data_IF_753382429255
#
_entry.id   IF_753382429255
#
_cell.length_a   1.000
_cell.length_b   1.000
_cell.length_c   1.000
_cell.angle_alpha   90.00
_cell.angle_beta   90.00
_cell.angle_gamma   90.00
#
_symmetry.space_group_name_H-M   'P 1'
#
loop_
_entity.id
_entity.type
_entity.pdbx_description
1 polymer ?
#
# COMPACT_ATOMS: atom_id res chain seq x y z
N UNK A 1 -8.18 -28.52 -13.13
CA UNK A 1 -8.04 -27.37 -12.92
C UNK A 1 -6.75 -27.18 -11.95
N UNK A 2 -5.59 -26.32 -11.49
CA UNK A 2 -4.47 -26.34 -10.78
C UNK A 2 -3.79 -27.28 -10.20
N UNK A 3 -3.49 -28.16 -11.19
CA UNK A 3 -2.36 -29.81 -11.38
C UNK A 3 -1.27 -29.08 -12.26
N UNK A 4 -0.39 -28.17 -12.18
CA UNK A 4 0.53 -27.63 -12.42
C UNK A 4 1.71 -27.12 -11.71
N UNK A 5 3.45 -27.17 -11.92
CA UNK A 5 4.19 -27.19 -11.19
C UNK A 5 4.10 -27.83 -9.69
N UNK A 6 4.38 -27.25 -9.01
CA UNK A 6 4.21 -27.72 -6.82
C UNK A 6 3.12 -28.34 -6.67
N UNK A 7 1.93 -27.97 -7.50
CA UNK A 7 0.98 -28.59 -7.28
C UNK A 7 0.33 -29.83 -8.06
N UNK A 8 1.44 -30.52 -9.22
CA UNK A 8 1.23 -31.32 -9.95
C UNK A 8 1.23 -32.17 -9.27
N UNK A 9 0.14 -34.08 -9.84
CA UNK A 9 0.11 -34.88 -9.48
C UNK A 9 0.14 -36.07 -11.16
N UNK A 10 0.33 -36.86 -11.13
CA UNK A 10 -0.08 -37.96 -12.21
C UNK A 10 -1.24 -38.92 -11.49
N UNK A 11 -2.32 -39.25 -11.21
CA UNK A 11 -3.08 -39.79 -10.63
C UNK A 11 -2.94 -41.50 -11.10
N UNK A 12 -2.75 -41.88 -12.61
CA UNK A 12 -2.23 -43.01 -13.00
C UNK A 12 -0.79 -43.46 -12.42
N UNK A 13 0.28 -42.90 -12.00
CA UNK A 13 1.32 -43.77 -11.96
C UNK A 13 1.33 -43.55 -10.25
N UNK A 14 1.38 -44.89 -9.59
CA UNK A 14 1.33 -45.08 -8.53
C UNK A 14 2.69 -44.98 -7.45
N UNK A 15 3.66 -45.12 -8.63
CA UNK A 15 5.11 -44.51 -7.99
C UNK A 15 5.18 -43.20 -7.36
N UNK A 16 4.40 -42.30 -7.90
CA UNK A 16 4.63 -40.78 -7.69
C UNK A 16 3.53 -40.65 -6.64
N UNK A 17 2.33 -41.58 -5.71
CA UNK A 17 1.19 -41.56 -5.04
C UNK A 17 1.33 -41.00 -3.99
N UNK A 18 2.54 -41.02 -2.97
CA UNK A 18 2.94 -40.40 -1.72
C UNK A 18 3.68 -39.11 -1.64
N UNK A 19 4.33 -38.52 -2.88
CA UNK A 19 4.67 -36.91 -2.98
C UNK A 19 3.80 -36.39 -3.67
N UNK A 20 2.29 -37.03 -4.69
CA UNK A 20 1.32 -36.96 -5.09
C UNK A 20 0.40 -36.32 -4.43
N UNK A 21 0.37 -37.30 -3.24
CA UNK A 21 -1.13 -36.79 -2.16
C UNK A 21 -0.53 -35.60 -1.60
N UNK A 22 0.47 -35.21 -1.16
CA UNK A 22 1.03 -33.98 -0.51
C UNK A 22 0.84 -32.83 -1.44
N UNK A 23 1.57 -32.78 -3.12
CA UNK A 23 1.00 -31.80 -3.87
C UNK A 23 -0.43 -31.76 -4.30
N UNK A 24 -1.03 -32.81 -3.98
CA UNK A 24 -2.82 -32.63 -3.84
C UNK A 24 -3.52 -32.02 -2.77
N UNK A 25 -2.46 -32.19 -1.34
CA UNK A 25 -3.16 -31.55 -0.28
C UNK A 25 -2.77 -30.00 -0.39
N UNK A 26 -1.87 -29.56 -1.22
CA UNK A 26 -1.23 -28.42 -1.43
C UNK A 26 -2.39 -27.45 -2.40
N UNK A 27 -2.56 -28.35 -3.42
CA UNK A 27 -3.63 -28.20 -4.48
C UNK A 27 -5.07 -27.78 -3.60
N UNK A 28 -5.62 -28.45 -2.89
CA UNK A 28 -6.59 -28.24 -2.26
C UNK A 28 -7.06 -27.31 -1.10
N UNK A 29 -5.69 -26.94 -0.48
CA UNK A 29 -5.49 -25.81 0.39
C UNK A 29 -5.44 -24.59 -0.56
N UNK A 30 -4.79 -24.15 -1.79
CA UNK A 30 -5.02 -23.43 -2.69
C UNK A 30 -5.97 -22.82 -3.15
N UNK A 31 -7.03 -23.77 -4.11
CA UNK A 31 -8.24 -24.05 -4.24
C UNK A 31 -9.10 -23.69 -2.71
N UNK A 32 -9.13 -23.91 -1.87
CA UNK A 32 -9.67 -23.13 -0.89
C UNK A 32 -9.10 -22.18 -0.19
N UNK A 33 -7.86 -21.00 -0.12
CA UNK A 33 -7.36 -20.06 -0.13
C UNK A 33 -8.20 -18.54 -1.12
N UNK A 34 -7.80 -19.25 -2.69
CA UNK A 34 -7.90 -18.26 -3.67
C UNK A 34 -9.37 -18.53 -4.45
N UNK A 35 -9.54 -19.66 -4.88
CA UNK A 35 -10.95 -20.35 -5.45
C UNK A 35 -11.91 -19.98 -4.65
N UNK A 36 -13.01 -19.37 -5.12
CA UNK A 36 -14.38 -18.70 -4.59
C UNK A 36 -15.46 -19.90 -5.30
N UNK A 37 -15.46 -21.16 -4.42
CA UNK A 37 -16.52 -22.17 -4.77
C UNK A 37 -17.85 -21.85 -4.24
N UNK A 38 -18.97 -21.67 -4.98
CA UNK A 38 -20.24 -21.87 -3.95
C UNK A 38 -20.77 -23.55 -4.54
N UNK A 39 -21.14 -24.17 -3.18
CA UNK A 39 -21.52 -25.31 -3.09
C UNK A 39 -23.02 -25.42 -2.76
N UNK A 40 -24.13 -26.22 -3.58
CA UNK A 40 -24.87 -26.80 -2.79
C UNK A 40 -25.45 -28.08 -2.49
N UNK A 41 -25.78 -28.19 -1.25
CA UNK A 41 -25.87 -29.72 -0.45
C UNK A 41 -27.26 -30.03 -1.68
N UNK A 42 -26.85 -31.12 -2.20
CA UNK A 42 -27.61 -32.05 -3.04
C UNK A 42 -28.24 -33.27 -2.19
N UNK A 43 -29.42 -33.80 -2.12
CA UNK A 43 -29.70 -35.03 -1.41
C UNK A 43 -29.33 -36.39 -2.40
N UNK A 44 -29.06 -37.40 -1.48
CA UNK A 44 -28.12 -38.92 -2.37
C UNK A 44 -28.77 -38.98 -3.41
N UNK A 45 -30.04 -39.08 -3.15
CA UNK A 45 -31.01 -39.45 -4.41
C UNK A 45 -31.30 -38.38 -5.53
N UNK A 46 -30.60 -37.62 -5.39
CA UNK A 46 -30.65 -36.56 -6.86
C UNK A 46 -30.05 -37.40 -7.81
N UNK A 47 -30.52 -37.42 -9.32
CA UNK A 47 -29.95 -37.78 -10.73
C UNK A 47 -28.76 -36.35 -10.97
N UNK A 48 -27.77 -36.55 -10.19
CA UNK A 48 -26.79 -35.62 -10.70
C UNK A 48 -26.57 -35.35 -11.72
N UNK A 49 -26.35 -36.34 -12.63
CA UNK A 49 -26.25 -36.44 -14.24
C UNK A 49 -27.33 -35.72 -15.21
N UNK A 50 -28.98 -36.39 -14.56
CA UNK A 50 -30.01 -35.52 -15.33
C UNK A 50 -29.87 -33.71 -14.45
N UNK A 51 -29.38 -33.45 -13.83
CA UNK A 51 -28.95 -31.95 -13.32
C UNK A 51 -28.12 -31.30 -13.35
N UNK A 52 -26.95 -32.04 -14.18
CA UNK A 52 -26.11 -31.60 -14.26
C UNK A 52 -26.41 -31.34 -16.34
N UNK A 53 -27.21 -31.63 -16.89
CA UNK A 53 -27.66 -32.10 -18.26
C UNK A 53 -28.68 -30.51 -18.22
N UNK A 54 -29.72 -30.54 -17.65
CA UNK A 54 -30.42 -29.59 -17.39
C UNK A 54 -30.09 -28.15 -17.06
N UNK A 55 -28.74 -28.13 -16.14
CA UNK A 55 -28.02 -27.13 -15.78
C UNK A 55 -27.10 -26.87 -17.47
N UNK A 56 -26.77 -27.45 -17.67
CA UNK A 56 -26.09 -26.90 -19.08
C UNK A 56 -26.92 -26.42 -20.12
N UNK A 57 -28.17 -27.53 -20.32
CA UNK A 57 -29.35 -26.72 -21.27
C UNK A 57 -29.71 -25.31 -21.26
N UNK A 58 -29.48 -24.68 -20.06
CA UNK A 58 -30.00 -23.37 -19.31
C UNK A 58 -28.74 -22.20 -19.49
N UNK A 59 -27.59 -23.04 -19.34
CA UNK A 59 -26.46 -22.14 -19.49
C UNK A 59 -25.96 -21.47 -21.05
N UNK A 60 -26.15 -19.67 -20.54
CA UNK A 60 -25.45 -19.24 -21.88
C UNK A 60 -24.60 -19.99 -22.69
N UNK A 61 -23.84 -19.82 -23.91
CA UNK A 61 -23.36 -20.63 -24.64
C UNK A 61 -22.05 -20.18 -24.41
N UNK A 62 -21.71 -19.00 -24.16
CA UNK A 62 -20.61 -18.45 -23.79
C UNK A 62 -19.69 -18.99 -22.12
N UNK A 63 -20.85 -19.54 -21.26
CA UNK A 63 -20.29 -20.30 -19.90
C UNK A 63 -20.12 -21.60 -20.47
N UNK A 64 -21.05 -22.42 -21.25
CA UNK A 64 -20.63 -23.68 -21.57
C UNK A 64 -19.22 -23.50 -22.68
N UNK A 65 -18.68 -22.68 -23.67
CA UNK A 65 -17.73 -22.93 -24.11
C UNK A 65 -16.56 -23.49 -24.20
N UNK A 66 -16.34 -23.16 -22.39
CA UNK A 66 -14.84 -23.94 -22.24
C UNK A 66 -15.36 -25.44 -21.61
N UNK A 67 -16.32 -26.05 -21.85
CA UNK A 67 -16.33 -27.17 -21.59
C UNK A 67 -15.86 -28.42 -22.72
N UNK A 68 -15.15 -29.33 -22.05
CA UNK A 68 -14.46 -29.92 -23.64
C UNK A 68 -12.72 -29.46 -24.26
N UNK A 69 -12.85 -28.54 -24.08
CA UNK A 69 -11.48 -27.72 -24.21
C UNK A 69 -10.07 -28.39 -23.20
N UNK A 70 -9.52 -28.91 -23.65
CA UNK A 70 -8.44 -28.96 -22.78
C UNK A 70 -7.96 -27.26 -22.64
N UNK A 71 -7.36 -27.18 -20.88
CA UNK A 71 -6.74 -25.47 -21.19
C UNK A 71 -5.36 -25.93 -21.23
N UNK A 72 -4.84 -25.13 -21.93
CA UNK A 72 -3.35 -25.21 -22.37
C UNK A 72 -2.61 -25.05 -20.77
N UNK A 73 -1.45 -25.93 -20.25
CA UNK A 73 -1.00 -25.78 -19.65
C UNK A 73 -0.07 -24.42 -18.83
N UNK A 74 -0.89 -23.57 -17.96
CA UNK A 74 -0.16 -22.74 -17.38
C UNK A 74 0.60 -22.40 -15.89
N UNK A 75 1.68 -22.23 -16.26
CA UNK A 75 2.41 -21.50 -15.18
C UNK A 75 2.25 -21.30 -13.79
N UNK A 76 2.33 -21.81 -12.94
CA UNK A 76 2.15 -22.30 -11.15
C UNK A 76 2.09 -20.32 -11.25
N UNK A 77 0.85 -20.49 -10.42
CA UNK A 77 1.10 -18.78 -9.82
C UNK A 77 1.99 -18.78 -8.42
N UNK A 78 2.90 -18.66 -8.68
CA UNK A 78 4.46 -18.86 -7.31
C UNK A 78 4.22 -18.40 -6.15
N UNK A 79 3.59 -17.00 -6.11
CA UNK A 79 3.48 -16.27 -4.94
C UNK A 79 2.06 -16.80 -4.06
N UNK A 80 1.05 -17.03 -4.65
CA UNK A 80 0.33 -17.14 -3.90
C UNK A 80 -0.18 -18.67 -3.26
N UNK A 81 1.34 -19.93 -4.28
CA UNK A 81 1.39 -21.47 -3.80
C UNK A 81 2.57 -20.63 -2.68
N UNK A 82 3.71 -20.20 -2.85
CA UNK A 82 4.19 -19.91 -1.38
C UNK A 82 3.21 -19.27 -0.25
N UNK A 83 2.07 -18.64 -0.61
CA UNK A 83 1.71 -17.75 0.60
C UNK A 83 0.74 -19.12 1.12
N UNK A 84 0.48 -20.16 0.71
CA UNK A 84 -0.56 -21.29 0.86
C UNK A 84 0.68 -22.15 1.65
N UNK A 85 1.96 -22.46 1.10
CA UNK A 85 3.00 -22.93 1.83
C UNK A 85 3.25 -22.75 3.48
N UNK A 86 3.50 -21.35 3.08
CA UNK A 86 3.39 -20.70 4.18
C UNK A 86 2.10 -20.69 5.51
N UNK A 87 1.47 -20.80 5.22
CA UNK A 87 0.09 -20.71 5.85
C UNK A 87 -0.23 -22.30 6.24
N UNK A 88 0.00 -23.49 5.89
CA UNK A 88 0.18 -24.32 6.00
C UNK A 88 1.23 -25.07 6.84
N UNK A 89 1.99 -24.19 7.24
CA UNK A 89 3.39 -24.47 7.78
C UNK A 89 4.28 -26.16 7.51
N UNK A 90 4.20 -26.24 6.22
CA UNK A 90 4.72 -27.73 5.84
C UNK A 90 6.33 -27.73 6.27
N UNK A 91 6.29 -28.95 6.60
CA UNK A 91 7.78 -29.25 6.54
C UNK A 91 8.99 -29.97 5.97
N UNK A 92 9.91 -29.85 6.55
CA UNK A 92 11.18 -30.16 5.38
C UNK A 92 10.48 -31.30 4.52
N UNK A 93 10.30 -32.45 4.86
CA UNK A 93 9.76 -33.55 4.57
C UNK A 93 8.68 -33.02 3.06
N UNK A 94 7.92 -32.10 3.70
CA UNK A 94 6.40 -31.99 2.25
C UNK A 94 7.07 -31.33 1.76
N UNK A 95 7.86 -30.15 2.30
CA UNK A 95 8.49 -29.23 0.72
C UNK A 95 9.34 -30.33 -0.21
N UNK A 96 9.71 -31.35 0.46
CA UNK A 96 10.92 -31.71 -0.04
C UNK A 96 10.20 -33.14 -1.36
N UNK A 97 9.04 -33.28 -0.79
CA UNK A 97 7.86 -33.95 -1.89
C UNK A 97 7.37 -32.92 -2.85
N UNK A 98 7.35 -31.80 -2.33
CA UNK A 98 6.13 -30.73 -3.43
C UNK A 98 7.51 -30.58 -4.51
N UNK A 99 8.63 -30.49 -3.65
CA UNK A 99 10.07 -30.24 -5.09
C UNK A 99 10.27 -31.11 -5.62
N UNK A 100 10.01 -32.53 -5.25
CA UNK A 100 10.07 -33.80 -6.61
C UNK A 100 8.91 -33.72 -7.43
N UNK A 101 8.01 -33.09 -7.03
CA UNK A 101 6.90 -32.95 -7.60
C UNK A 101 6.57 -32.07 -8.86
N UNK A 102 7.54 -30.78 -8.35
CA UNK A 102 7.79 -29.60 -9.38
C UNK A 102 8.81 -30.22 -10.68
N UNK A 103 9.85 -31.24 -10.53
CA UNK A 103 10.15 -31.34 -11.42
C UNK A 103 10.29 -32.35 -11.62
N UNK A 104 9.35 -33.41 -11.26
CA UNK A 104 8.67 -34.27 -12.14
C UNK A 104 7.77 -33.22 -13.35
N UNK A 105 7.04 -31.99 -12.62
CA UNK A 105 5.90 -31.68 -13.83
C UNK A 105 7.11 -31.05 -15.26
N UNK A 106 8.02 -30.43 -14.41
CA UNK A 106 9.08 -29.86 -15.39
C UNK A 106 9.79 -30.95 -16.33
N UNK A 107 10.04 -32.30 -15.73
CA UNK A 107 10.32 -33.33 -17.13
C UNK A 107 9.21 -33.79 -18.13
N UNK A 108 7.86 -33.63 -17.79
CA UNK A 108 6.77 -33.86 -18.66
C UNK A 108 6.87 -32.59 -19.30
N UNK A 109 7.45 -31.57 -19.65
CA UNK A 109 7.24 -30.32 -20.69
C UNK A 109 8.18 -30.82 -21.26
N UNK A 110 9.45 -31.33 -20.97
CA UNK A 110 10.76 -31.32 -21.43
C UNK A 110 10.76 -32.31 -22.96
N UNK A 111 9.65 -32.57 -23.62
CA UNK A 111 9.51 -33.11 -25.01
C UNK A 111 10.43 -32.21 -26.15
N UNK A 112 10.73 -30.50 -25.55
CA UNK A 112 10.67 -29.96 -26.35
C UNK A 112 12.41 -29.77 -26.01
N UNK A 113 12.91 -30.17 -27.09
CA UNK A 113 14.65 -30.04 -27.13
C UNK A 113 15.33 -29.09 -25.71
N UNK A 114 16.77 -29.19 -25.97
CA UNK A 114 17.25 -28.41 -24.99
C UNK A 114 17.45 -27.12 -25.30
N UNK A 115 16.50 -26.18 -24.78
CA UNK A 115 16.71 -24.71 -24.22
C UNK A 115 18.28 -24.39 -23.75
N UNK A 116 18.99 -24.58 -24.72
CA UNK A 116 19.88 -23.28 -24.96
C UNK A 116 19.71 -22.16 -24.21
N UNK A 117 19.86 -21.86 -23.07
CA UNK A 117 19.96 -20.45 -22.07
C UNK A 117 20.34 -19.25 -23.47
N UNK A 118 19.38 -18.93 -24.05
CA UNK A 118 19.46 -17.56 -25.22
C UNK A 118 20.47 -17.30 -23.96
N UNK A 119 21.28 -16.49 -24.22
CA UNK A 119 22.57 -15.71 -24.11
C UNK A 119 21.54 -14.12 -24.73
N UNK A 120 21.40 -14.05 -22.99
CA UNK A 120 20.19 -12.25 -23.25
C UNK A 120 21.49 -11.48 -23.80
N UNK A 121 20.81 -11.57 -25.23
CA UNK A 121 20.85 -10.20 -25.99
C UNK A 121 20.61 -9.27 -25.51
N UNK A 122 20.50 -8.40 -24.74
CA UNK A 122 19.56 -6.94 -23.45
C UNK A 122 18.60 -6.82 -24.67
N UNK A 123 17.14 -7.26 -25.03
CA UNK A 123 15.97 -6.50 -25.53
C UNK A 123 16.32 -4.71 -24.66
N UNK A 124 16.46 -4.00 -25.45
CA UNK A 124 16.47 -2.72 -25.00
C UNK A 124 15.60 -2.70 -24.23
N UNK A 125 15.30 -1.92 -22.99
CA UNK A 125 14.48 -1.43 -22.07
C UNK A 125 13.54 -0.96 -22.09
N UNK A 126 12.54 -0.67 -23.06
CA UNK A 126 11.71 0.54 -23.50
C UNK A 126 10.74 1.28 -22.59
N UNK A 127 11.28 1.89 -22.04
CA UNK A 127 10.13 3.04 -21.08
C UNK A 127 9.92 3.64 -21.87
N UNK A 128 8.39 3.86 -21.61
CA UNK A 128 7.25 4.66 -22.16
C UNK A 128 7.91 6.03 -22.43
N UNK A 129 7.41 6.89 -23.78
CA UNK A 129 7.90 7.82 -24.11
C UNK A 129 6.85 8.59 -23.04
N UNK A 130 7.13 9.53 -22.30
CA UNK A 130 6.84 10.71 -21.46
C UNK A 130 6.01 11.74 -22.58
N UNK A 131 4.53 11.99 -22.20
CA UNK A 131 4.00 12.84 -22.59
C UNK A 131 5.05 14.64 -22.49
N UNK A 132 4.77 15.33 -23.99
CA UNK A 132 5.76 16.18 -24.19
C UNK A 132 3.94 17.59 -24.20
N UNK A 133 4.84 18.43 -23.39
CA UNK A 133 4.28 20.21 -22.61
C UNK A 133 3.88 20.61 -23.77
N UNK A 134 3.49 22.09 -23.86
CA UNK A 134 3.70 22.64 -22.20
C UNK A 134 2.28 21.63 -20.80
N UNK A 135 2.69 21.80 -19.76
CA UNK A 135 1.88 21.16 -18.54
C UNK A 135 1.60 22.32 -17.70
N UNK A 136 0.43 22.71 -16.74
CA UNK A 136 0.55 23.53 -15.73
C UNK A 136 0.55 22.99 -14.63
N UNK A 137 0.40 21.68 -14.11
CA UNK A 137 0.65 21.02 -12.98
C UNK A 137 0.77 19.22 -13.39
N UNK A 138 1.35 18.63 -12.34
CA UNK A 138 1.42 16.88 -12.30
C UNK A 138 0.74 16.78 -11.24
N UNK A 139 -0.51 15.42 -11.15
CA UNK A 139 -0.31 14.44 -10.50
C UNK A 139 0.23 13.34 -10.76
N UNK A 140 0.56 12.63 -8.84
CA UNK A 140 1.53 11.52 -9.40
C UNK A 140 1.16 10.34 -8.05
N UNK A 141 1.15 9.26 -8.47
CA UNK A 141 0.57 8.43 -7.45
C UNK A 141 1.73 7.11 -7.36
N UNK A 142 1.94 6.72 -6.59
CA UNK A 142 2.72 4.72 -6.10
C UNK A 142 2.05 3.88 -5.92
N UNK A 143 2.52 2.66 -6.36
CA UNK A 143 1.78 1.64 -5.64
C UNK A 143 3.02 1.17 -5.57
N UNK A 144 3.24 0.00 -4.32
CA UNK A 144 4.64 -0.45 -3.79
C UNK A 144 4.29 -1.90 -3.64
N UNK A 145 5.21 -3.09 -3.32
CA UNK A 145 5.52 -4.33 -3.65
C UNK A 145 5.06 -4.64 -2.26
N UNK A 146 6.02 -4.31 -1.41
CA UNK A 146 5.53 -4.69 0.52
C UNK A 146 6.07 -3.22 1.22
N UNK A 147 5.87 -3.75 2.29
CA UNK A 147 6.23 -2.71 3.67
C UNK A 147 7.76 -1.67 3.56
N UNK A 148 8.46 -1.75 2.74
CA UNK A 148 9.73 -0.99 2.07
C UNK A 148 8.49 0.20 1.24
N UNK A 149 8.63 1.51 1.73
CA UNK A 149 8.01 2.20 0.68
C UNK A 149 9.14 2.75 -0.91
N UNK A 150 10.34 2.06 -0.38
CA UNK A 150 11.33 2.54 -1.86
C UNK A 150 10.33 1.48 -2.54
N UNK A 151 9.84 0.33 -2.28
CA UNK A 151 9.54 -1.06 -3.53
C UNK A 151 8.44 -0.64 -4.45
N UNK A 152 8.60 0.63 -4.96
CA UNK A 152 8.07 1.06 -5.92
C UNK A 152 7.65 0.15 -7.12
N UNK A 153 6.24 -0.33 -7.46
CA UNK A 153 6.22 -1.59 -8.33
C UNK A 153 5.21 -1.02 -9.44
N UNK A 154 4.58 0.31 -9.55
CA UNK A 154 4.31 1.04 -10.49
C UNK A 154 4.00 2.84 -10.13
N UNK A 155 4.13 3.56 -11.23
CA UNK A 155 4.27 4.39 -11.05
C UNK A 155 3.15 5.37 -12.23
N UNK A 156 2.22 6.25 -11.49
CA UNK A 156 1.17 7.26 -12.49
C UNK A 156 1.64 8.62 -12.49
N UNK A 157 1.16 9.13 -13.32
CA UNK A 157 0.97 10.36 -13.64
C UNK A 157 0.28 11.27 -14.79
N UNK A 158 -0.48 11.95 -14.01
CA UNK A 158 -1.53 12.87 -14.67
C UNK A 158 -1.13 14.26 -14.71
N UNK A 159 -0.61 14.61 -16.35
CA UNK A 159 -0.32 15.56 -16.92
C UNK A 159 -1.16 16.52 -16.97
N UNK A 160 -1.51 17.44 -16.64
CA UNK A 160 -2.33 18.53 -16.80
C UNK A 160 -2.21 19.79 -17.64
N UNK A 161 -2.87 19.86 -18.79
CA UNK A 161 -2.55 21.10 -20.02
C UNK A 161 -3.08 22.41 -19.22
N UNK A 162 -2.41 23.74 -20.17
CA UNK A 162 -3.09 25.11 -19.73
C UNK A 162 -4.61 24.89 -19.62
N UNK A 163 -4.89 24.12 -20.89
CA UNK A 163 -6.88 23.96 -21.18
C UNK A 163 -7.40 23.25 -19.94
N UNK A 164 -6.40 22.79 -19.04
CA UNK A 164 -7.21 21.76 -18.18
C UNK A 164 -7.55 20.19 -18.64
N UNK A 165 -7.24 20.11 -20.03
CA UNK A 165 -6.96 18.08 -20.18
C UNK A 165 -6.02 18.04 -19.67
N UNK A 166 -6.38 16.61 -19.20
CA UNK A 166 -5.83 15.72 -18.67
C UNK A 166 -5.44 14.23 -19.45
N UNK A 167 -3.82 14.29 -19.47
CA UNK A 167 -3.28 13.26 -20.20
C UNK A 167 -2.29 11.94 -18.79
N UNK A 168 -2.68 11.06 -19.20
CA UNK A 168 -2.19 9.97 -17.66
C UNK A 168 -0.72 9.27 -18.57
N UNK A 169 0.22 9.51 -17.93
CA UNK A 169 1.11 8.42 -18.30
C UNK A 169 1.41 7.21 -17.11
N UNK A 170 1.76 5.62 -17.27
CA UNK A 170 1.76 4.75 -16.46
C UNK A 170 3.01 4.11 -16.82
N UNK A 171 3.92 3.83 -15.96
CA UNK A 171 4.75 2.38 -15.72
C UNK A 171 4.48 1.89 -14.90
N UNK A 172 4.64 0.44 -15.25
CA UNK A 172 4.86 -0.54 -14.10
C UNK A 172 6.95 -0.49 -13.99
N UNK A 173 6.81 -0.51 -12.63
CA UNK A 173 8.73 -0.82 -12.21
C UNK A 173 9.12 -2.11 -11.39
N UNK A 174 10.30 -2.44 -12.10
CA UNK A 174 10.69 -3.36 -11.14
C UNK A 174 11.07 -3.28 -9.73
N UNK A 175 10.86 -3.14 -8.45
CA UNK A 175 11.25 -2.91 -7.23
C UNK A 175 12.35 -3.53 -7.07
N UNK A 176 12.74 -5.04 -7.80
CA UNK A 176 13.87 -5.33 -7.10
C UNK A 176 14.17 -5.97 -5.96
N UNK A 177 13.17 -6.44 -5.86
CA UNK A 177 13.01 -7.03 -3.94
C UNK A 177 11.94 -8.75 -4.39
N UNK A 178 12.34 -9.57 -3.30
CA UNK A 178 11.84 -10.61 -3.47
C UNK A 178 10.37 -10.72 -2.77
N UNK A 179 9.91 -9.91 -1.81
CA UNK A 179 9.19 -10.21 -1.02
C UNK A 179 8.03 -8.93 -1.80
N UNK A 180 6.56 -9.60 -1.79
CA UNK A 180 5.29 -8.94 -2.20
C UNK A 180 4.00 -9.19 -1.05
N UNK A 181 3.51 -8.01 -0.67
CA UNK A 181 3.01 -8.60 0.34
C UNK A 181 1.45 -7.64 -0.16
N UNK A 182 1.65 -6.25 -1.09
CA UNK A 182 0.15 -5.62 -1.37
C UNK A 182 -0.28 -6.20 -2.36
N UNK A 183 -0.09 -7.10 -3.15
CA UNK A 183 -0.56 -7.78 -4.33
C UNK A 183 -2.00 -7.92 -4.52
N UNK A 184 -2.50 -8.41 -3.43
CA UNK A 184 -3.66 -8.51 -2.49
C UNK A 184 -4.66 -6.78 -2.56
N UNK A 185 -4.16 -5.92 -2.73
CA UNK A 185 -4.12 -4.62 -2.75
C UNK A 185 -4.67 -3.98 -4.29
N UNK A 186 -3.29 -4.24 -4.95
CA UNK A 186 -3.40 -3.46 -5.96
C UNK A 186 -3.17 -4.39 -7.80
N UNK A 187 -3.03 -6.17 -7.22
CA UNK A 187 -3.36 -6.63 -8.43
C UNK A 187 -1.75 -7.04 -9.09
N UNK A 188 -1.14 -6.21 -8.51
CA UNK A 188 0.24 -5.69 -9.03
C UNK A 188 1.71 -7.22 -8.27
N UNK A 189 1.97 -7.99 -8.99
CA UNK A 189 3.05 -9.17 -8.52
C UNK A 189 4.45 -9.02 -9.35
N UNK A 190 5.11 -9.75 -8.85
CA UNK A 190 6.28 -10.29 -9.19
C UNK A 190 6.30 -10.64 -11.20
N UNK A 191 5.29 -11.07 -11.30
CA UNK A 191 4.90 -11.75 -12.79
C UNK A 191 4.73 -10.74 -13.72
N UNK A 192 4.01 -9.88 -12.93
CA UNK A 192 3.38 -8.19 -13.68
C UNK A 192 4.41 -7.37 -14.17
N UNK A 193 5.40 -7.57 -12.89
CA UNK A 193 6.60 -6.02 -13.29
C UNK A 193 7.92 -6.95 -14.11
N UNK A 194 7.78 -8.08 -14.74
CA UNK A 194 8.61 -9.32 -15.28
C UNK A 194 9.23 -8.60 -16.39
N UNK A 195 10.45 -7.88 -16.47
CA UNK A 195 10.96 -7.33 -17.53
C UNK A 195 10.48 -5.72 -17.77
N UNK A 196 9.68 -4.93 -16.65
CA UNK A 196 9.95 -4.14 -16.56
C UNK A 196 10.89 -3.12 -15.76
N UNK A 197 11.22 -1.39 -16.42
CA UNK A 197 12.18 -1.17 -16.13
C UNK A 197 12.52 -0.89 -14.61
N UNK A 198 13.51 -0.94 -14.04
CA UNK A 198 14.00 -0.59 -12.96
C UNK A 198 13.20 0.99 -12.61
N UNK A 199 13.53 1.43 -11.21
CA UNK A 199 13.46 3.09 -10.85
C UNK A 199 14.78 3.38 -11.26
N UNK A 200 15.59 3.11 -11.10
CA UNK A 200 16.91 3.51 -12.44
C UNK A 200 16.53 4.43 -13.54
N UNK A 201 16.37 3.40 -14.37
CA UNK A 201 15.44 3.62 -15.56
C UNK A 201 14.34 4.58 -15.94
N UNK A 202 13.75 4.47 -14.89
CA UNK A 202 12.68 6.17 -15.24
C UNK A 202 12.53 7.16 -14.69
N UNK A 203 13.61 7.32 -13.33
CA UNK A 203 14.00 8.24 -12.53
C UNK A 203 14.24 9.47 -13.69
N UNK A 204 15.11 9.37 -14.72
CA UNK A 204 15.94 10.13 -15.53
C UNK A 204 14.82 10.61 -16.24
N UNK A 205 13.45 9.78 -16.55
CA UNK A 205 12.68 10.50 -17.58
C UNK A 205 11.46 11.41 -16.57
N UNK A 206 11.47 11.04 -15.28
CA UNK A 206 10.56 11.81 -14.64
C UNK A 206 11.32 13.09 -14.02
N UNK A 207 12.33 12.65 -14.01
CA UNK A 207 13.07 14.15 -13.45
C UNK A 207 13.17 15.24 -14.42
N UNK A 208 13.09 15.06 -15.83
CA UNK A 208 13.31 15.64 -17.02
C UNK A 208 11.93 16.20 -17.27
N UNK A 209 11.10 15.53 -17.20
CA UNK A 209 9.60 15.85 -17.40
C UNK A 209 8.86 16.87 -16.36
N UNK A 210 8.66 16.57 -14.74
CA UNK A 210 8.59 17.60 -13.85
C UNK A 210 9.70 18.18 -13.57
N UNK A 211 10.83 18.59 -14.21
CA UNK A 211 11.74 19.51 -13.58
C UNK A 211 11.09 21.11 -12.73
N UNK A 212 10.94 21.92 -12.33
CA UNK A 212 10.26 22.99 -11.91
C UNK A 212 8.80 22.92 -11.70
N UNK A 213 8.36 22.12 -11.57
CA UNK A 213 6.84 21.38 -11.62
C UNK A 213 6.56 21.50 -10.64
N UNK A 214 5.47 21.63 -10.67
CA UNK A 214 4.43 21.49 -9.20
C UNK A 214 3.44 20.04 -9.77
N UNK A 215 4.03 19.35 -8.81
CA UNK A 215 3.39 17.35 -8.40
C UNK A 215 2.20 17.70 -6.75
N UNK A 216 1.22 17.12 -7.15
CA UNK A 216 0.59 17.41 -6.69
C UNK A 216 0.08 15.95 -6.46
N UNK A 217 0.01 14.98 -4.82
CA UNK A 217 0.24 14.14 -4.37
C UNK A 217 -0.97 13.99 -3.59
N UNK A 218 -2.02 12.44 -3.31
CA UNK A 218 -2.58 12.43 -2.53
C UNK A 218 -2.74 11.79 -0.88
N UNK A 219 -2.52 12.59 -0.45
CA UNK A 219 -2.21 12.34 1.68
C UNK A 219 -0.18 12.55 0.64
N UNK A 220 0.41 12.61 1.88
CA UNK A 220 1.91 12.28 2.01
C UNK A 220 2.31 10.73 1.52
N UNK A 221 2.23 9.89 1.28
CA UNK A 221 2.91 8.62 0.61
C UNK A 221 3.52 8.64 -0.17
N UNK A 222 3.93 9.11 -1.48
CA UNK A 222 3.82 9.24 -2.71
C UNK A 222 5.07 10.11 -2.75
N UNK A 223 5.45 11.12 -2.13
CA UNK A 223 6.29 12.08 -2.14
C UNK A 223 7.16 10.96 -1.35
N UNK A 224 7.11 10.25 -0.35
CA UNK A 224 7.78 9.80 0.69
C UNK A 224 7.97 8.24 0.05
N UNK A 225 7.89 7.44 -0.78
CA UNK A 225 8.16 6.36 -1.38
C UNK A 225 9.03 6.79 -2.53
N UNK A 226 9.02 8.00 -3.14
CA UNK A 226 9.54 8.67 -4.04
C UNK A 226 11.07 8.80 -3.61
N UNK A 227 11.04 9.40 -2.36
CA UNK A 227 12.09 9.82 -1.25
C UNK A 227 12.62 8.34 -1.38
N UNK A 228 12.55 7.28 -0.56
CA UNK A 228 12.75 6.28 -0.62
C UNK A 228 13.28 5.47 -1.80
N UNK A 229 13.00 5.51 -2.94
CA UNK A 229 13.14 4.36 -3.60
C UNK A 229 14.43 5.82 -4.49
N UNK A 230 14.88 6.68 -4.20
CA UNK A 230 15.80 7.39 -4.69
C UNK A 230 17.04 7.11 -3.38
N UNK A 231 16.62 6.65 -2.28
CA UNK A 231 17.79 6.62 -1.53
C UNK A 231 18.19 5.11 -1.90
N UNK A 232 17.51 4.19 -1.72
CA UNK A 232 17.96 2.72 -2.28
C UNK A 232 18.49 2.42 -3.57
N UNK A 233 18.32 3.95 -4.49
CA UNK A 233 18.81 3.20 -5.88
C UNK A 233 20.35 4.99 -5.64
N UNK A 234 20.36 5.27 -4.51
CA UNK A 234 21.72 5.99 -4.70
C UNK A 234 21.49 7.35 -5.55
N UNK A 235 20.16 7.76 -5.82
CA UNK A 235 19.56 9.16 -6.70
C UNK A 235 19.46 10.15 -5.90
N UNK A 236 20.01 11.42 -6.41
CA UNK A 236 19.76 12.25 -5.62
C UNK A 236 17.95 12.71 -6.13
N UNK A 237 17.55 12.86 -4.59
CA UNK A 237 15.94 13.32 -4.90
C UNK A 237 15.74 14.66 -5.74
N UNK A 238 14.98 14.38 -6.57
CA UNK A 238 14.22 15.61 -7.61
C UNK A 238 13.57 16.73 -6.54
N UNK A 239 13.75 17.94 -6.58
CA UNK A 239 13.49 19.29 -6.26
C UNK A 239 12.12 19.56 -6.49
N UNK A 240 11.15 18.63 -6.73
CA UNK A 240 9.95 18.77 -6.84
C UNK A 240 9.02 19.57 -6.24
N UNK A 241 8.07 20.41 -6.57
CA UNK A 241 7.36 21.45 -5.88
C UNK A 241 5.75 20.61 -5.53
N UNK A 242 6.27 19.49 -3.95
CA UNK A 242 5.12 18.55 -3.61
C UNK A 242 3.55 19.43 -3.04
N UNK A 243 2.47 19.27 -3.55
CA UNK A 243 1.78 19.20 -3.24
C UNK A 243 0.48 18.63 -2.69
N UNK A 244 -0.13 18.84 -1.90
CA UNK A 244 -1.28 17.71 -1.13
C UNK A 244 -2.61 17.88 -1.75
N UNK A 245 -3.31 17.42 -2.69
CA UNK A 245 -4.27 17.79 -3.11
C UNK A 245 -5.62 17.45 -1.77
N UNK A 246 -4.85 16.28 -0.99
CA UNK A 246 -6.01 16.37 0.45
C UNK A 246 -6.48 17.66 0.73
N UNK A 247 -5.49 18.98 1.19
CA UNK A 247 -5.83 19.90 1.62
C UNK A 247 -6.36 21.03 0.63
N UNK A 248 -5.74 20.69 -0.62
CA UNK A 248 -7.05 21.57 -1.60
C UNK A 248 -8.47 20.90 -1.64
N UNK A 249 -9.03 19.99 -1.72
CA UNK A 249 -10.09 19.30 -0.99
C UNK A 249 -10.60 19.04 0.30
N UNK A 250 -9.83 19.56 0.97
CA UNK A 250 -10.53 20.24 2.26
C UNK A 250 -11.09 21.59 2.85
N UNK A 251 -10.25 22.39 1.33
CA UNK A 251 -10.57 24.08 1.35
C UNK A 251 -12.22 24.14 0.34
N UNK A 252 -11.95 23.37 -0.76
CA UNK A 252 -13.47 23.46 -1.31
C UNK A 252 -14.31 22.35 -1.20
N UNK A 253 -14.23 21.74 -0.48
CA UNK A 253 -15.77 20.71 -0.01
C UNK A 253 -15.44 20.52 1.71
N UNK A 254 -15.14 21.86 2.38
CA UNK A 254 -15.06 21.57 3.92
C UNK A 254 -16.44 20.95 4.68
N UNK A 255 -17.60 20.52 3.87
CA UNK A 255 -19.10 19.82 4.34
C UNK A 255 -18.41 18.57 4.14
N UNK A 256 -17.73 17.95 3.52
CA UNK A 256 -17.21 16.50 3.45
C UNK A 256 -16.52 16.37 4.85
N UNK A 257 -15.62 17.10 5.51
CA UNK A 257 -15.91 17.08 6.82
C UNK A 257 -16.90 15.96 8.13
N UNK A 258 -16.47 14.73 8.32
CA UNK A 258 -17.20 14.23 9.14
C UNK A 258 -18.12 13.12 8.54
N UNK A 259 -18.16 13.18 6.55
CA UNK A 259 -18.64 12.12 6.64
C UNK A 259 -17.76 10.84 6.20
N UNK A 260 -18.35 9.14 6.80
CA UNK A 260 -17.40 8.66 6.92
C UNK A 260 -16.46 7.75 6.30
N UNK A 261 -15.87 8.84 5.16
CA UNK A 261 -14.83 8.46 4.28
C UNK A 261 -13.60 9.87 4.16
N UNK A 262 -13.99 10.67 4.77
CA UNK A 262 -13.33 12.09 4.59
C UNK A 262 -12.98 12.63 3.39
N UNK A 263 -11.37 13.49 3.33
CA UNK A 263 -11.23 13.68 1.98
C UNK A 263 -10.60 12.79 0.80
N UNK A 264 -10.73 11.07 1.61
CA UNK A 264 -10.08 10.04 0.84
C UNK A 264 -10.37 10.16 -0.69
N UNK A 265 -9.40 9.66 -1.73
CA UNK A 265 -9.59 9.62 -2.72
C UNK A 265 -11.02 8.23 -3.29
N UNK A 266 -11.33 7.56 -2.58
CA UNK A 266 -12.63 6.45 -2.51
C UNK A 266 -13.83 7.58 -2.57
N UNK A 267 -13.90 8.35 -1.29
CA UNK A 267 -14.80 8.98 -1.03
C UNK A 267 -15.17 10.05 -2.26
N UNK A 268 -13.91 10.79 -2.46
CA UNK A 268 -14.03 12.10 -3.57
C UNK A 268 -14.23 11.71 -4.74
N UNK A 269 -13.99 10.21 -5.41
CA UNK A 269 -14.91 9.93 -6.59
C UNK A 269 -15.77 9.42 -6.57
N UNK A 270 -16.31 8.70 -5.18
CA UNK A 270 -17.96 8.95 -5.48
C UNK A 270 -18.83 9.61 -5.25
N UNK A 271 -18.37 11.13 -4.80
CA UNK A 271 -18.81 12.44 -4.49
C UNK A 271 -18.79 12.77 -5.80
N UNK A 272 -17.59 13.05 -6.59
CA UNK A 272 -17.00 13.90 -7.92
C UNK A 272 -17.84 12.88 -8.92
N UNK A 273 -18.18 11.40 -9.08
CA UNK A 273 -18.96 10.91 -9.49
C UNK A 273 -17.57 10.28 -11.17
N UNK A 274 -16.47 10.28 -10.39
CA UNK A 274 -14.99 9.75 -11.21
C UNK A 274 -15.46 8.38 -11.02
N UNK A 275 -15.23 8.47 -12.46
CA UNK A 275 -15.43 6.18 -13.41
C UNK A 275 -13.94 5.67 -13.20
N UNK A 276 -13.13 5.24 -12.28
CA UNK A 276 -11.58 4.30 -12.82
C UNK A 276 -11.91 3.01 -11.78
N UNK A 277 -11.25 2.30 -12.00
CA UNK A 277 -10.76 1.28 -11.38
C UNK A 277 -9.91 1.78 -10.04
N UNK A 278 -10.01 0.71 -9.18
CA UNK A 278 -9.71 1.57 -8.16
C UNK A 278 -7.95 0.39 -7.97
N UNK A 279 -6.83 1.09 -7.48
CA UNK A 279 -5.77 0.57 -7.32
C UNK A 279 -4.36 0.28 -8.99
N UNK A 280 -4.63 1.36 -10.06
CA UNK A 280 -3.73 1.79 -10.59
C UNK A 280 -3.39 3.39 -10.59
N UNK A 281 -2.57 3.28 -10.46
CA UNK A 281 -1.42 4.47 -10.03
C UNK A 281 -1.69 5.51 -11.07
N UNK A 282 -1.79 5.01 -12.01
CA UNK A 282 -2.18 6.59 -13.46
C UNK A 282 -4.00 6.55 -13.03
N UNK A 283 -4.66 5.81 -12.90
CA UNK A 283 -6.00 6.66 -12.36
C UNK A 283 -6.13 7.61 -10.62
N UNK A 284 -5.24 6.98 -9.96
CA UNK A 284 -5.44 7.38 -8.63
C UNK A 284 -4.68 8.88 -9.14
N UNK A 285 -4.02 8.91 -9.31
CA UNK A 285 -2.84 10.32 -10.00
C UNK A 285 -3.93 11.39 -11.00
N UNK A 286 -4.80 10.81 -12.13
CA UNK A 286 -5.61 11.23 -12.67
C UNK A 286 -6.58 11.76 -11.47
N UNK A 287 -7.08 10.81 -11.01
CA UNK A 287 -8.50 11.42 -9.72
C UNK A 287 -8.06 12.84 -9.00
N UNK A 288 -6.30 12.47 -8.77
CA UNK A 288 -6.20 13.54 -7.65
C UNK A 288 -5.59 15.00 -8.35
N UNK A 289 -5.47 14.97 -9.84
CA UNK A 289 -5.60 15.82 -10.44
C UNK A 289 -7.36 16.20 -10.68
N UNK A 290 -7.78 15.94 -11.61
CA UNK A 290 -9.80 16.28 -10.99
C UNK A 290 -10.18 17.25 -10.33
N UNK A 291 -9.71 16.30 -8.84
CA UNK A 291 -10.23 16.93 -7.80
C UNK A 291 -9.74 18.40 -7.64
N UNK A 292 -8.37 18.53 -7.81
CA UNK A 292 -7.79 19.55 -7.78
C UNK A 292 -8.28 21.27 -8.87
N UNK A 293 -8.70 20.52 -9.67
CA UNK A 293 -9.55 20.94 -11.09
C UNK A 293 -11.05 21.36 -10.65
N UNK A 294 -11.48 20.88 -10.51
CA UNK A 294 -13.12 21.11 -9.87
C UNK A 294 -12.87 22.18 -8.46
N UNK A 295 -11.92 21.76 -7.73
CA UNK A 295 -11.88 22.70 -6.93
C UNK A 295 -11.49 24.40 -6.77
N UNK A 296 -10.45 24.19 -8.48
CA UNK A 296 -10.38 25.39 -8.42
C UNK A 296 -11.87 26.12 -9.17
N UNK A 297 -12.35 25.34 -9.97
CA UNK A 297 -13.59 25.82 -10.49
C UNK A 297 -14.81 26.28 -9.15
N UNK A 298 -14.41 25.71 -8.04
CA UNK A 298 -15.76 25.73 -7.19
C UNK A 298 -15.27 26.87 -6.25
N UNK A 299 -13.68 27.49 -5.63
CA UNK A 299 -13.11 28.39 -5.33
C UNK A 299 -12.18 28.99 -6.41
N UNK A 300 -12.00 29.95 -6.91
CA UNK A 300 -10.85 30.71 -7.62
C UNK A 300 -9.42 30.48 -6.66
N UNK A 301 -8.69 29.71 -6.71
CA UNK A 301 -8.09 29.80 -5.90
C UNK A 301 -6.39 31.11 -6.58
N UNK A 302 -6.73 32.13 -5.77
CA UNK A 302 -5.67 33.01 -6.34
C UNK A 302 -4.56 32.32 -6.22
N UNK A 303 -3.77 31.94 -7.07
CA UNK A 303 -2.03 31.52 -7.10
C UNK A 303 -1.72 32.86 -6.81
N UNK A 304 -0.34 33.16 -6.20
CA UNK A 304 0.32 34.51 -5.98
C UNK A 304 0.95 34.39 -7.14
N UNK A 305 1.03 34.95 -8.68
CA UNK A 305 1.65 35.02 -9.45
C UNK A 305 3.18 35.53 -9.02
N UNK A 306 3.96 34.73 -9.47
CA UNK A 306 5.67 35.27 -9.71
C UNK A 306 5.77 36.85 -10.43
N UNK A 307 5.71 38.05 -10.05
CA UNK A 307 6.62 38.95 -10.85
C UNK A 307 7.22 38.82 -11.31
N UNK A 308 7.19 38.95 -13.04
CA UNK A 308 8.29 38.97 -14.01
C UNK A 308 8.71 40.47 -13.78
N UNK A 309 10.11 40.42 -12.94
CA UNK A 309 11.18 41.46 -12.75
C UNK A 309 12.06 41.55 -14.01
N UNK A 310 11.54 42.90 -14.71
CA UNK A 310 12.38 43.17 -16.04
C UNK A 310 13.82 43.70 -14.98
N UNK A 311 14.56 43.11 -15.34
CA UNK A 311 16.57 43.64 -15.11
C UNK A 311 16.63 45.36 -15.84
N UNK A 312 17.17 45.82 -14.81
CA UNK A 312 17.86 46.82 -15.39
C UNK A 312 18.64 47.29 -14.40
N UNK A 313 20.46 47.51 -14.99
CA UNK A 313 21.36 47.47 -13.37
C UNK A 313 22.04 48.71 -13.19
N UNK A 314 22.29 49.02 -12.19
CA UNK A 314 23.11 50.42 -12.37
C UNK A 314 23.86 49.66 -10.54
N UNK A 315 25.34 50.43 -10.35
CA UNK A 315 26.50 49.45 -9.94
C UNK A 315 26.97 49.94 -8.56
N UNK A 316 28.06 49.40 -8.33
CA UNK A 316 29.15 49.44 -6.93
C UNK A 316 28.91 50.76 -6.07
N UNK A 317 29.25 50.24 -4.63
CA UNK A 317 29.83 51.19 -3.87
C UNK A 317 29.92 50.82 -2.18
N UNK A 318 31.36 51.12 -1.68
CA UNK A 318 32.15 50.37 -1.04
C UNK A 318 31.56 50.67 0.58
N UNK A 319 32.45 50.31 1.71
CA UNK A 319 32.15 49.70 2.61
C UNK A 319 32.94 51.33 3.69
N UNK A 320 32.45 52.16 5.01
CA UNK A 320 33.02 51.54 5.88
C UNK A 320 32.91 52.69 7.08
N UNK A 321 32.24 51.99 8.12
CA UNK A 321 33.42 52.40 9.73
C UNK A 321 33.34 54.11 10.25
N UNK A 322 32.87 54.23 11.90
CA UNK A 322 32.97 54.12 12.99
C UNK A 322 32.03 55.09 13.93
N UNK A 323 31.43 53.96 15.70
CA UNK A 323 31.95 54.79 16.54
C UNK A 323 31.12 56.12 16.80
N UNK A 324 30.50 55.85 18.16
CA UNK A 324 30.41 56.20 19.25
C UNK A 324 29.35 56.74 20.75
N UNK A 325 29.47 55.96 21.57
CA UNK A 325 29.48 56.04 23.08
C UNK A 325 27.53 55.97 23.48
N UNK A 326 27.67 55.75 25.13
CA UNK A 326 26.59 55.00 26.04
C UNK A 326 26.18 56.40 26.71
N UNK A 327 24.54 56.03 27.21
CA UNK A 327 24.01 56.35 28.51
C UNK A 327 22.88 55.20 28.99
N UNK A 328 22.86 54.61 29.73
CA UNK A 328 22.24 53.53 30.12
C UNK A 328 20.89 54.82 31.06
N UNK A 329 19.88 54.09 30.85
CA UNK A 329 18.65 53.77 32.12
C UNK A 329 17.64 52.86 31.85
N UNK A 330 17.30 52.54 32.83
CA UNK A 330 16.70 50.75 33.23
C UNK A 330 15.41 51.03 32.65
N UNK A 331 15.07 50.33 31.78
CA UNK A 331 13.49 49.61 31.71
C UNK A 331 13.63 48.22 30.78
N UNK A 332 13.37 47.23 30.96
CA UNK A 332 13.16 45.85 31.16
C UNK A 332 13.75 45.76 29.13
N UNK A 333 14.77 44.47 29.18
CA UNK A 333 15.19 44.28 27.80
C UNK A 333 13.82 43.87 26.67
N UNK A 334 13.99 44.71 25.78
CA UNK A 334 13.51 44.41 24.63
C UNK A 334 14.31 43.60 23.44
N UNK A 335 14.51 42.16 23.77
CA UNK A 335 15.45 41.78 22.52
C UNK A 335 14.58 40.87 21.46
N UNK A 336 15.76 41.34 20.33
CA UNK A 336 15.35 40.72 18.80
C UNK A 336 15.26 39.82 18.61
N UNK A 337 14.89 39.17 17.18
CA UNK A 337 14.17 38.10 17.54
C UNK A 337 14.74 36.37 17.17
N UNK A 338 14.97 35.90 18.22
CA UNK A 338 16.10 34.48 17.70
C UNK A 338 14.61 33.61 17.24
N UNK A 339 15.30 32.99 16.21
CA UNK A 339 14.38 31.52 15.88
C UNK A 339 13.46 31.29 16.20
N UNK A 340 12.41 31.59 15.89
CA UNK A 340 11.20 30.83 15.93
C UNK A 340 11.23 29.38 15.63
N UNK A 341 11.71 28.61 16.61
CA UNK A 341 11.43 26.90 16.52
C UNK A 341 9.59 27.31 16.08
N UNK A 342 9.24 26.66 14.96
CA UNK A 342 7.60 26.19 14.46
C UNK A 342 7.91 25.71 15.38
N UNK A 343 6.26 26.20 16.52
CA UNK A 343 5.92 25.10 17.25
C UNK A 343 5.41 23.84 16.62
N UNK A 344 5.73 22.75 17.61
CA UNK A 344 5.20 21.38 16.96
C UNK A 344 4.04 21.80 18.00
N UNK A 345 3.13 21.44 16.87
CA UNK A 345 1.52 21.25 16.90
C UNK A 345 1.39 20.66 18.47
N UNK A 346 1.69 20.91 19.57
CA UNK A 346 0.85 20.14 20.58
C UNK A 346 -0.58 20.32 20.72
N UNK A 347 -1.10 19.17 20.26
CA UNK A 347 -2.18 18.78 20.86
C UNK A 347 -1.89 17.72 21.90
N UNK A 348 -2.46 18.41 23.30
CA UNK A 348 -2.20 17.38 24.69
C UNK A 348 -2.97 15.97 23.86
N UNK A 349 -1.63 15.16 24.45
CA UNK A 349 -1.98 13.79 24.32
C UNK A 349 -2.99 13.06 24.96
N UNK A 350 -4.22 13.04 24.04
CA UNK A 350 -5.36 12.92 25.15
C UNK A 350 -5.47 11.16 25.87
N UNK A 351 -4.96 11.16 26.39
CA UNK A 351 -5.01 9.90 27.38
C UNK A 351 -6.28 8.93 27.23
N UNK A 352 -6.29 8.17 26.80
CA UNK A 352 -7.31 7.44 26.42
C UNK A 352 -7.44 6.16 27.39
N UNK A 353 -6.48 5.73 28.28
CA UNK A 353 -6.68 5.17 29.18
C UNK A 353 -5.53 3.99 29.46
N UNK A 354 -5.29 3.48 30.49
CA UNK A 354 -4.34 2.38 31.05
C UNK A 354 -4.97 0.83 31.37
N UNK A 355 -4.46 0.09 30.81
CA UNK A 355 -4.80 -1.56 31.23
C UNK A 355 -3.16 -1.99 31.89
N UNK A 356 -3.94 -3.13 32.43
CA UNK A 356 -2.53 -3.93 33.53
C UNK A 356 -2.38 -4.99 32.39
N UNK A 357 -1.59 -5.55 31.82
CA UNK A 357 -0.84 -6.91 31.16
C UNK A 357 -0.62 -7.98 32.37
N UNK A 358 -1.28 -8.88 31.48
CA UNK A 358 -1.46 -10.19 32.04
C UNK A 358 -0.92 -11.18 31.73
N UNK A 359 -0.86 -12.54 32.27
CA UNK A 359 -0.27 -13.79 31.55
C UNK A 359 -0.35 -14.32 30.31
N UNK A 360 -2.25 -14.65 30.83
CA UNK A 360 -2.78 -14.01 29.15
C UNK A 360 -2.75 -13.61 27.83
N UNK A 361 -1.97 -11.82 28.59
CA UNK A 361 -1.96 -11.12 27.08
C UNK A 361 -0.93 -11.50 26.49
N UNK A 362 0.47 -11.60 27.13
CA UNK A 362 1.92 -12.36 26.43
C UNK A 362 1.57 -13.46 26.15
N UNK A 363 1.05 -14.31 26.32
CA UNK A 363 0.57 -15.80 25.70
C UNK A 363 -0.26 -15.84 24.72
N UNK A 364 -0.69 -14.69 24.47
CA UNK A 364 -1.77 -14.83 23.53
C UNK A 364 -1.76 -13.44 22.72
N UNK A 365 -0.57 -12.60 22.78
CA UNK A 365 0.15 -11.58 21.83
C UNK A 365 -1.36 -10.80 21.58
N UNK A 366 -2.07 -10.27 22.89
CA UNK A 366 -2.91 -9.22 22.72
C UNK A 366 -3.40 -8.04 24.11
N UNK A 367 -3.82 -7.04 23.61
CA UNK A 367 -4.06 -6.20 25.16
C UNK A 367 -5.32 -5.76 24.84
N UNK A 368 -5.80 -5.89 26.47
CA UNK A 368 -7.53 -5.60 26.61
C UNK A 368 -7.47 -4.04 26.74
N UNK A 369 -8.27 -3.25 25.94
CA UNK A 369 -8.97 -2.25 26.23
C UNK A 369 -10.32 -2.17 27.17
N UNK A 370 -10.80 -3.15 27.58
CA UNK A 370 -12.00 -2.96 27.72
C UNK A 370 -12.30 -1.78 29.20
N UNK A 371 -11.30 -1.31 29.97
CA UNK A 371 -11.51 -0.18 30.70
C UNK A 371 -11.65 1.09 29.99
N UNK A 372 -11.59 1.52 28.76
CA UNK A 372 -11.64 2.49 27.97
C UNK A 372 -12.18 2.73 26.42
N UNK A 373 -12.50 1.30 25.99
CA UNK A 373 -13.42 1.00 24.70
C UNK A 373 -14.17 2.17 24.36
N UNK A 374 -14.71 2.38 25.23
CA UNK A 374 -16.04 3.46 24.77
C UNK A 374 -15.47 4.83 24.19
N UNK A 375 -13.78 4.72 24.50
CA UNK A 375 -13.64 6.18 24.44
C UNK A 375 -12.71 6.04 22.79
N UNK A 376 -12.58 5.07 22.40
CA UNK A 376 -12.56 5.03 20.57
C UNK A 376 -13.73 5.12 19.82
N UNK A 377 -13.35 5.77 18.53
CA UNK A 377 -14.82 6.03 17.60
C UNK A 377 -15.53 4.94 17.25
N UNK A 378 -16.55 5.18 17.19
CA UNK A 378 -17.49 3.53 17.19
C UNK A 378 -17.68 3.17 15.69
N UNK A 379 -17.06 3.78 14.64
CA UNK A 379 -16.88 3.84 13.37
C UNK A 379 -15.33 2.47 12.77
N UNK A 380 -14.61 2.95 14.19
CA UNK A 380 -13.20 1.78 14.31
C UNK A 380 -13.34 0.70 14.81
N UNK A 381 -14.59 -0.10 15.59
CA UNK A 381 -14.84 -1.00 16.00
C UNK A 381 -15.69 -1.92 14.97
N UNK A 382 -15.50 -2.80 14.78
CA UNK A 382 -15.67 -4.42 14.32
C UNK A 382 -16.45 -5.25 15.39
N UNK A 383 -17.09 -6.24 14.35
CA UNK A 383 -17.38 -7.28 15.00
C UNK A 383 -16.41 -8.81 15.43
N UNK A 384 -16.78 -9.83 16.03
CA UNK A 384 -15.87 -10.54 16.56
C UNK A 384 -14.95 -10.95 16.02
N UNK A 385 -14.85 -11.12 14.27
CA UNK A 385 -13.59 -11.34 13.14
C UNK A 385 -13.77 -10.51 12.17
N UNK A 386 -12.59 -10.88 11.33
CA UNK A 386 -12.13 -10.02 10.36
C UNK A 386 -13.45 -10.21 9.29
N UNK A 387 -14.39 -11.15 8.73
CA UNK A 387 -15.49 -10.50 7.84
C UNK A 387 -16.25 -9.73 8.38
N UNK A 388 -16.19 -9.11 9.77
CA UNK A 388 -16.68 -8.32 10.23
C UNK A 388 -16.09 -6.85 10.57
N UNK A 389 -14.95 -6.65 10.17
CA UNK A 389 -14.11 -5.57 10.54
C UNK A 389 -14.89 -4.32 10.11
N UNK A 390 -14.13 -3.65 11.19
CA UNK A 390 -14.55 -1.82 11.39
C UNK A 390 -14.62 -1.35 9.99
N UNK A 391 -15.48 -0.15 9.84
CA UNK A 391 -15.65 0.36 8.19
C UNK A 391 -14.10 1.37 8.33
N UNK A 392 -13.61 1.74 9.37
CA UNK A 392 -12.51 2.51 9.61
C UNK A 392 -11.55 1.85 10.00
N UNK A 393 -10.41 1.99 9.70
CA UNK A 393 -9.15 1.46 10.69
C UNK A 393 -8.64 2.59 11.28
N UNK A 394 -7.52 2.40 12.66
CA UNK A 394 -6.77 3.16 13.25
C UNK A 394 -5.01 3.01 13.16
N UNK A 395 -4.56 3.88 13.63
CA UNK A 395 -3.39 4.06 13.05
C UNK A 395 -2.70 3.57 15.07
N UNK A 396 -1.82 2.53 14.98
CA UNK A 396 -1.12 2.67 16.24
C UNK A 396 0.25 2.46 16.03
N UNK A 397 0.81 3.51 16.62
CA UNK A 397 2.52 4.15 17.31
C UNK A 397 2.66 2.80 17.98
N UNK A 398 3.56 1.96 18.34
CA UNK A 398 4.03 1.24 19.51
C UNK A 398 5.41 1.44 19.89
N UNK A 399 6.16 2.16 19.12
CA UNK A 399 7.63 2.14 19.27
C UNK A 399 8.12 1.73 18.41
N UNK A 400 7.40 0.82 17.11
CA UNK A 400 8.56 -0.12 16.14
C UNK A 400 8.66 0.98 14.82
N UNK A 401 9.33 0.35 14.06
CA UNK A 401 9.91 1.17 12.80
C UNK A 401 8.92 1.56 12.78
N UNK A 402 7.45 1.25 12.36
CA UNK A 402 6.23 2.01 11.59
C UNK A 402 4.94 1.68 12.59
N UNK A 403 3.89 2.88 12.84
CA UNK A 403 3.38 2.21 13.24
C UNK A 403 1.65 0.97 12.16
N UNK A 404 1.10 0.75 13.14
CA UNK A 404 0.13 -0.43 12.67
C UNK A 404 -0.97 -0.12 12.05
N UNK A 405 -1.63 -0.34 11.20
CA UNK A 405 -3.44 -0.32 10.60
C UNK A 405 -3.77 -1.07 11.27
N UNK A 406 -4.98 -1.18 12.46
CA UNK A 406 -5.74 -2.17 12.58
C UNK A 406 -7.41 -1.56 12.95
N UNK A 407 -8.24 -2.06 13.04
CA UNK A 407 -9.09 -2.07 13.81
C UNK A 407 -9.44 -2.42 15.26
N UNK A 408 -10.43 -2.07 15.82
CA UNK A 408 -11.22 -2.69 17.42
C UNK A 408 -12.14 -3.91 17.24
N UNK A 409 -11.83 -5.11 17.78
CA UNK A 409 -12.45 -6.30 17.97
C UNK A 409 -13.66 -5.85 18.76
N UNK A 410 -14.97 -5.36 19.07
CA UNK A 410 -16.00 -4.98 19.89
C UNK A 410 -16.27 -5.74 20.43
N UNK A 411 -16.20 -7.37 20.54
CA UNK A 411 -16.81 -8.23 21.26
C UNK A 411 -15.32 -9.13 22.38
N UNK A 412 -14.30 -9.10 22.08
CA UNK A 412 -13.15 -9.24 22.72
C UNK A 412 -12.56 -7.89 23.88
N UNK A 413 -12.96 -6.63 22.87
CA UNK A 413 -12.31 -5.10 23.31
C UNK A 413 -10.88 -5.42 23.80
N UNK A 414 -10.12 -4.98 22.42
CA UNK A 414 -9.03 -5.55 21.75
C UNK A 414 -8.26 -4.69 20.24
N UNK A 415 -7.09 -4.81 20.12
CA UNK A 415 -6.59 -4.15 18.86
C UNK A 415 -6.43 -5.69 18.19
N UNK A 416 -7.86 -5.91 16.77
CA UNK A 416 -7.51 -6.88 15.79
C UNK A 416 -6.40 -7.48 15.43
N UNK A 417 -5.47 -6.49 14.51
CA UNK A 417 -4.25 -6.77 14.63
C UNK A 417 -3.37 -7.17 15.25
N UNK A 418 -2.57 -8.61 15.55
CA UNK A 418 -1.94 -8.57 16.76
C UNK A 418 -0.71 -8.99 16.56
N UNK A 419 -0.10 -8.92 15.32
CA UNK A 419 1.58 -9.53 14.83
C UNK A 419 2.23 -8.18 15.63
N UNK A 420 2.08 -7.06 15.73
CA UNK A 420 3.11 -6.41 16.48
C UNK A 420 3.17 -6.62 18.47
N UNK A 421 2.39 -7.09 18.32
CA UNK A 421 2.33 -7.31 20.66
C UNK A 421 3.24 -7.87 20.88
N UNK A 422 3.37 -8.79 19.77
CA UNK A 422 4.85 -9.98 20.61
C UNK A 422 6.00 -8.79 20.40
N UNK A 423 6.20 -8.64 19.14
CA UNK A 423 7.60 -7.76 19.00
C UNK A 423 7.63 -6.53 20.64
N UNK A 424 6.27 -5.51 20.39
CA UNK A 424 6.34 -4.47 21.22
C UNK A 424 6.41 -5.34 22.76
N UNK A 425 5.93 -6.70 23.17
CA UNK A 425 6.15 -7.02 24.37
C UNK A 425 7.71 -7.02 24.93
N UNK A 426 8.05 -7.64 23.76
CA UNK A 426 9.82 -8.36 23.64
C UNK A 426 10.56 -7.26 23.97
N UNK A 427 10.11 -5.88 23.31
CA UNK A 427 11.20 -5.01 22.91
C UNK A 427 10.79 -4.12 23.78
N UNK A 428 10.12 -3.73 24.96
CA UNK A 428 9.57 -3.46 26.09
C UNK A 428 9.60 -4.10 26.95
N UNK A 429 10.22 -5.40 27.43
CA UNK A 429 10.17 -6.16 28.28
C UNK A 429 9.46 -6.69 29.42
N UNK A 430 8.10 -6.00 28.46
CA UNK A 430 6.67 -6.90 29.36
C UNK A 430 6.67 -7.71 30.09
N UNK A 431 6.29 -7.29 31.90
CA UNK A 431 5.98 -8.66 32.57
C UNK A 431 4.70 -8.46 32.27
N UNK A 432 4.19 -9.65 33.76
CA UNK A 432 2.31 -9.85 33.97
C UNK A 432 2.62 -8.79 34.96
N UNK A 433 1.48 -8.25 35.24
CA UNK A 433 1.55 -7.07 36.47
C UNK A 433 1.83 -5.75 36.21
N UNK A 434 2.62 -5.75 34.59
CA UNK A 434 2.90 -3.92 34.22
C UNK A 434 1.83 -3.49 33.46
N UNK A 435 2.12 -2.54 33.45
CA UNK A 435 0.89 -1.06 32.79
C UNK A 435 1.29 -0.95 31.49
N UNK A 436 0.29 -0.70 30.21
CA UNK A 436 0.08 -0.61 29.20
C UNK A 436 -0.71 0.83 29.07
N UNK A 437 -0.60 2.04 28.52
CA UNK A 437 -1.07 3.12 28.51
C UNK A 437 -1.18 3.31 26.60
N UNK A 438 -2.69 3.75 26.89
CA UNK A 438 -3.03 4.31 25.61
C UNK A 438 -3.39 5.68 25.35
N UNK A 439 -3.18 6.14 24.35
CA UNK A 439 -3.01 7.70 24.32
C UNK A 439 -3.27 8.17 22.97
N UNK A 440 -4.08 9.21 22.31
CA UNK A 440 -5.02 9.56 20.98
C UNK A 440 -3.23 10.88 20.68
N UNK A 441 -3.13 10.80 19.47
CA UNK A 441 -1.93 11.47 19.07
C UNK A 441 -2.75 12.20 18.09
N UNK A 442 -3.18 11.60 17.47
CA UNK A 442 -4.16 12.30 16.68
C UNK A 442 -5.31 11.47 16.17
N UNK A 443 -6.53 12.13 15.07
CA UNK A 443 -7.23 11.35 14.66
C UNK A 443 -7.60 10.19 14.04
N UNK A 444 -7.88 9.03 15.02
CA UNK A 444 -7.81 7.73 14.34
C UNK A 444 -6.34 7.44 14.85
N UNK A 445 -5.59 7.97 15.20
CA UNK A 445 -3.85 7.41 15.82
C UNK A 445 -4.25 7.58 16.90
N UNK A 446 -3.39 6.58 17.81
CA UNK A 446 -2.97 5.98 19.17
C UNK A 446 -1.52 5.89 19.30
N UNK A 447 -0.78 5.84 20.34
CA UNK A 447 -0.09 5.66 21.06
C UNK A 447 -0.20 4.76 21.67
N UNK A 448 0.80 3.37 21.48
CA UNK A 448 0.82 2.27 23.23
C UNK A 448 2.21 2.08 23.52
N UNK A 449 2.06 2.35 24.85
CA UNK A 449 3.61 2.65 25.68
C UNK A 449 3.14 1.71 26.84
N UNK A 450 4.31 1.25 27.46
CA UNK A 450 4.45 0.35 28.72
C UNK A 450 4.41 1.49 29.64
N UNK A 451 3.68 1.82 30.82
CA UNK A 451 4.27 2.55 31.68
C UNK A 451 5.35 2.04 32.69
N UNK A 452 6.29 2.63 32.94
CA UNK A 452 7.20 2.56 33.50
C UNK A 452 7.37 2.89 34.98
N UNK A 453 7.33 1.81 36.00
CA UNK A 453 7.03 2.19 37.60
C UNK A 453 8.51 3.07 38.20
N UNK A 454 8.51 4.38 37.69
CA UNK A 454 9.85 4.88 38.47
C UNK A 454 10.22 4.43 39.85
N UNK A 455 10.62 4.04 40.31
CA UNK A 455 11.08 2.90 41.52
C UNK A 455 10.47 3.74 43.18
#
# INVERSE_FOLDING_TARGET
MYNTGRMWRDRDDPTTKADGDIAKALRNAFIADHCRAIWLPLPDSIDIAQLEARVLAIAPAHVVAWNRRGMDPYEEPTDLVDATIRRLGLGAHELASIERQHKRFLGLAGSAGPIVAPAFLARPLEVKPFPKGPFRFFALDVETANNDRGSICQIGVACVRPDNSIETWMTYVDPQVDTWVFTYLHGISARTVRGAPTFNDIMPVLRAALEGAVVYQHSGFDRSAITAACMRSSIIAPSWQWRDSVNVARSAWPELRGSGGGHGLANLKKHLRLEFDHHDAGEDARAAAEIVLLAERRQPITFPSVPQGEVSPEPAGDFNLLEDFDVIVESEPIARPEIRQDPECGRALRHIGTTQITQGNIDNNHIYLRGFFERFPEDAVGGSNRASAAPREISVDWGGATPVMTDLDGTKKFFRARGWIREFFARNGAKAGGEVDVEEIGAYSYRVNIRRREP
#
